data_IF_320284037572
#
_entry.id   IF_320284037572
#
_cell.length_a   1.000
_cell.length_b   1.000
_cell.length_c   1.000
_cell.angle_alpha   90.00
_cell.angle_beta   90.00
_cell.angle_gamma   90.00
#
_symmetry.space_group_name_H-M   'P 1'
#
loop_
_entity.id
_entity.type
_entity.pdbx_description
1 polymer ?
#
# COMPACT_ATOMS: atom_id res chain seq x y z
N UNK A 1 -3.14 9.11 17.94
CA UNK A 1 -2.65 9.56 16.16
C UNK A 1 -2.76 8.90 15.36
N UNK A 2 -2.94 8.83 14.48
CA UNK A 2 -2.79 7.23 13.00
C UNK A 2 -1.48 7.87 12.76
N UNK A 3 -0.65 6.63 11.97
CA UNK A 3 0.64 7.22 11.25
C UNK A 3 0.28 7.22 10.30
N UNK A 4 0.98 7.83 9.49
CA UNK A 4 0.98 7.65 7.93
C UNK A 4 0.88 6.54 7.45
N UNK A 5 1.41 5.18 7.55
CA UNK A 5 1.12 3.94 7.06
C UNK A 5 -0.10 3.51 7.34
N UNK A 6 -1.00 3.97 8.96
CA UNK A 6 -1.99 3.60 9.43
C UNK A 6 -3.44 4.51 8.34
N UNK A 7 -2.86 5.71 7.98
CA UNK A 7 -3.67 6.23 7.12
C UNK A 7 -3.44 5.58 5.69
N UNK A 8 -2.62 5.17 5.16
CA UNK A 8 -2.59 4.76 3.71
C UNK A 8 -2.89 3.19 4.20
N UNK A 9 -3.47 2.11 4.96
CA UNK A 9 -3.93 1.38 5.08
C UNK A 9 -5.38 1.78 4.94
N UNK A 10 -5.85 2.33 6.03
CA UNK A 10 -7.17 3.12 5.66
C UNK A 10 -7.54 3.43 4.66
N UNK A 11 -6.89 4.25 3.81
CA UNK A 11 -7.70 5.14 2.58
C UNK A 11 -7.58 3.62 1.52
N UNK A 12 -6.65 2.93 1.34
CA UNK A 12 -6.76 1.65 0.70
C UNK A 12 -7.67 0.46 0.83
N UNK A 13 -8.17 0.31 2.11
CA UNK A 13 -9.20 -0.39 2.49
C UNK A 13 -10.90 0.27 2.28
N UNK A 14 -11.09 1.32 2.45
CA UNK A 14 -11.89 2.51 2.13
C UNK A 14 -12.30 2.25 0.70
N UNK A 15 -11.05 2.48 -0.20
CA UNK A 15 -11.03 2.12 -1.73
C UNK A 15 -11.55 1.08 -2.11
N UNK A 16 -11.62 -0.04 -1.00
CA UNK A 16 -11.83 -1.47 -1.44
C UNK A 16 -10.48 -2.25 -2.68
N UNK A 17 -9.35 -1.39 -2.35
CA UNK A 17 -8.42 -2.01 -3.22
C UNK A 17 -7.67 -2.94 -2.45
N UNK A 18 -7.66 -3.60 -1.47
CA UNK A 18 -7.02 -4.69 -1.10
C UNK A 18 -7.53 -5.58 -0.60
N UNK A 19 -9.07 -5.86 -1.61
CA UNK A 19 -9.96 -6.81 -2.35
C UNK A 19 -9.96 -7.26 -3.72
N UNK A 20 -9.86 -8.30 -4.48
CA UNK A 20 -8.92 -8.77 -5.26
C UNK A 20 -10.60 -10.10 -5.78
N UNK A 21 -11.41 -10.08 -6.75
CA UNK A 21 -12.05 -10.70 -7.40
C UNK A 21 -11.74 -11.12 -9.01
N UNK A 22 -12.20 -12.38 -9.62
CA UNK A 22 -11.58 -12.36 -10.91
C UNK A 22 -12.62 -11.05 -12.13
N UNK A 23 -13.88 -11.24 -11.30
CA UNK A 23 -15.24 -9.93 -12.15
C UNK A 23 -14.29 -8.31 -11.84
N UNK A 24 -13.56 -8.44 -11.35
CA UNK A 24 -12.77 -6.64 -11.11
C UNK A 24 -11.84 -7.15 -12.80
N UNK A 25 -11.41 -7.91 -12.56
CA UNK A 25 -10.07 -7.48 -14.00
C UNK A 25 -8.91 -6.72 -13.74
N UNK A 26 -7.85 -7.08 -14.60
CA UNK A 26 -6.83 -5.97 -14.19
C UNK A 26 -6.47 -4.35 -14.66
N UNK A 27 -7.54 -4.45 -15.73
CA UNK A 27 -7.82 -2.88 -16.21
C UNK A 27 -8.46 -1.82 -15.15
N UNK A 28 -9.44 -3.01 -14.18
CA UNK A 28 -9.70 -1.78 -12.81
C UNK A 28 -8.74 -1.37 -11.77
N UNK A 29 -7.89 -1.93 -12.18
CA UNK A 29 -6.21 -1.73 -11.34
C UNK A 29 -5.32 -0.61 -11.90
N UNK A 30 -5.72 0.00 -13.46
CA UNK A 30 -4.87 0.76 -13.89
C UNK A 30 -4.94 2.49 -12.82
N UNK A 31 -3.63 2.94 -12.62
CA UNK A 31 -3.55 3.87 -11.79
C UNK A 31 -4.43 5.06 -11.61
N UNK A 32 -5.00 5.78 -13.32
CA UNK A 32 -6.08 6.21 -13.38
C UNK A 32 -7.54 5.96 -12.37
N UNK A 33 -8.06 4.63 -12.42
CA UNK A 33 -9.11 4.23 -11.93
C UNK A 33 -8.92 4.00 -10.54
N UNK A 34 -7.49 3.65 -9.88
CA UNK A 34 -7.20 3.58 -8.57
C UNK A 34 -7.38 4.67 -8.06
N UNK A 35 -7.20 5.79 -8.78
CA UNK A 35 -7.20 7.15 -8.49
C UNK A 35 -8.53 7.78 -7.44
N UNK A 36 -9.85 7.80 -9.05
CA UNK A 36 -10.73 7.94 -8.61
C UNK A 36 -11.54 6.89 -6.90
N UNK A 37 -11.00 5.96 -7.30
CA UNK A 37 -11.77 4.97 -5.85
C UNK A 37 -10.39 5.56 -4.76
N UNK A 38 -10.01 5.97 -4.43
CA UNK A 38 -8.83 6.55 -3.52
C UNK A 38 -9.48 8.05 -3.34
N UNK A 39 -9.88 9.08 -4.69
CA UNK A 39 -10.38 10.12 -4.24
C UNK A 39 -11.99 10.02 -3.68
N UNK A 40 -12.12 9.15 -4.18
CA UNK A 40 -13.95 8.63 -3.23
C UNK A 40 -14.04 8.60 -1.60
N UNK A 41 -12.86 7.40 -1.73
CA UNK A 41 -12.45 6.74 -0.32
C UNK A 41 -11.94 8.05 0.95
N UNK A 42 -11.22 8.96 0.29
CA UNK A 42 -10.77 10.58 0.94
C UNK A 42 -11.43 11.23 1.41
N UNK A 43 -12.16 11.32 0.06
CA UNK A 43 -14.09 12.18 1.05
C UNK A 43 -14.96 11.50 2.22
N UNK A 44 -14.56 10.27 2.23
CA UNK A 44 -15.41 9.68 3.04
C UNK A 44 -14.80 9.78 4.85
N UNK A 45 -13.26 9.40 4.57
CA UNK A 45 -12.68 9.64 5.66
C UNK A 45 -12.48 11.08 6.29
N UNK A 46 -12.77 11.51 7.76
CA UNK A 46 -13.54 12.81 8.39
C UNK A 46 -12.02 12.45 9.48
N UNK A 47 -10.90 13.20 9.27
CA UNK A 47 -9.36 12.84 10.23
C UNK A 47 -10.07 13.85 11.39
N UNK A 48 -10.62 15.19 11.29
CA UNK A 48 -10.75 16.34 12.34
C UNK A 48 -12.32 16.66 11.89
N UNK A 49 -12.84 17.74 12.73
CA UNK A 49 -14.69 18.37 12.32
C UNK A 49 -14.11 18.77 11.30
N UNK A 50 -14.90 19.03 10.75
CA UNK A 50 -15.07 19.92 9.10
C UNK A 50 -14.17 19.81 8.00
N UNK A 51 -13.39 18.96 8.51
CA UNK A 51 -12.13 18.89 7.14
C UNK A 51 -11.89 16.85 7.04
N UNK A 52 -12.00 17.02 5.49
CA UNK A 52 -11.84 15.17 4.81
C UNK A 52 -10.32 15.38 4.67
N UNK A 53 -10.13 14.01 4.65
CA UNK A 53 -8.61 13.51 4.08
C UNK A 53 -8.84 13.82 2.34
N UNK A 54 -9.29 14.26 1.80
CA UNK A 54 -8.99 14.59 0.42
C UNK A 54 -8.85 16.48 0.43
N UNK A 55 -9.17 16.64 1.58
CA UNK A 55 -8.87 18.04 1.46
C UNK A 55 -7.24 18.63 1.61
N UNK A 56 -6.37 17.77 1.70
CA UNK A 56 -5.02 17.59 2.40
C UNK A 56 -4.46 16.27 1.48
N UNK A 57 -4.92 15.76 0.58
CA UNK A 57 -4.37 14.95 -0.25
C UNK A 57 -4.37 15.26 -1.77
N UNK A 58 -3.30 14.98 -1.96
CA UNK A 58 -2.93 15.29 -3.16
C UNK A 58 -2.17 14.49 -3.95
N UNK A 59 -2.88 13.35 -5.38
CA UNK A 59 -2.19 12.35 -5.91
C UNK A 59 -1.86 12.31 -7.15
N UNK A 60 -0.21 11.76 -7.02
CA UNK A 60 0.55 12.32 -7.72
C UNK A 60 0.01 10.43 -9.55
N UNK A 61 0.30 11.12 -10.54
CA UNK A 61 0.46 10.70 -11.28
C UNK A 61 0.27 10.67 -12.74
N UNK A 62 -0.02 9.79 -13.97
CA UNK A 62 0.19 10.08 -14.99
C UNK A 62 -0.67 10.83 -15.65
N UNK A 63 -0.41 11.85 -16.71
CA UNK A 63 -1.97 12.73 -17.50
C UNK A 63 -2.30 13.84 -16.57
N UNK A 64 -1.52 14.00 -15.29
CA UNK A 64 -2.40 15.44 -14.91
C UNK A 64 -1.26 16.92 -15.31
N UNK A 65 -1.61 17.37 -16.38
CA UNK A 65 -0.85 18.55 -16.92
C UNK A 65 -0.96 19.91 -15.96
N UNK A 66 -2.55 19.57 -14.89
CA UNK A 66 -2.34 20.52 -13.82
C UNK A 66 -1.87 20.42 -12.37
N UNK A 67 -1.05 19.28 -12.33
CA UNK A 67 -0.77 18.84 -10.71
C UNK A 67 0.15 19.96 -10.13
N UNK A 68 1.15 20.58 -10.65
CA UNK A 68 1.54 21.84 -9.64
C UNK A 68 0.29 22.55 -9.66
N UNK A 69 -0.37 23.34 -10.50
CA UNK A 69 -1.50 23.90 -9.44
C UNK A 69 -2.17 23.10 -8.11
N UNK A 70 -3.05 21.94 -8.94
CA UNK A 70 -3.62 21.26 -7.72
C UNK A 70 -3.31 21.37 -6.50
N UNK A 71 -1.32 20.56 -6.61
CA UNK A 71 -0.82 21.01 -4.87
C UNK A 71 -0.65 22.51 -4.46
N UNK A 72 -0.94 23.40 -5.38
CA UNK A 72 -0.94 24.80 -4.90
C UNK A 72 -1.90 25.06 -3.90
N UNK A 73 -3.07 24.39 -4.79
CA UNK A 73 -4.19 24.88 -4.43
C UNK A 73 -4.73 23.51 -2.96
N UNK A 74 -4.67 22.32 -3.17
CA UNK A 74 -4.42 21.93 -2.07
C UNK A 74 -3.50 22.24 -0.48
N UNK A 75 -2.45 22.50 -0.58
CA UNK A 75 -1.44 23.27 -0.24
C UNK A 75 -1.92 25.04 0.48
N UNK A 76 -2.82 25.79 -0.08
CA UNK A 76 -3.05 26.77 0.70
C UNK A 76 -4.93 26.44 1.25
N UNK A 77 -5.47 25.51 0.92
CA UNK A 77 -6.39 24.84 2.22
C UNK A 77 -5.95 24.26 2.96
N UNK A 78 -4.90 23.97 3.00
CA UNK A 78 -4.04 23.33 4.50
C UNK A 78 -4.16 24.42 5.65
N UNK A 79 -4.23 25.96 4.95
CA UNK A 79 -4.00 27.37 6.22
C UNK A 79 -2.39 27.37 5.88
N UNK A 80 -2.11 27.58 7.17
CA UNK A 80 -0.71 28.89 7.21
C UNK A 80 -0.07 27.68 7.74
N UNK A 81 -0.14 26.18 7.35
CA UNK A 81 1.04 25.34 8.07
C UNK A 81 1.17 24.51 6.40
N UNK A 82 0.70 24.99 5.28
CA UNK A 82 0.96 24.25 4.17
C UNK A 82 1.28 22.74 3.85
N UNK A 83 0.60 21.95 4.67
CA UNK A 83 1.10 20.90 5.13
C UNK A 83 0.36 20.01 4.49
N UNK A 84 0.64 18.76 3.44
CA UNK A 84 -0.23 18.12 2.45
C UNK A 84 0.25 16.63 2.72
N UNK A 85 -0.63 15.75 2.01
CA UNK A 85 -0.15 14.62 1.99
C UNK A 85 -0.06 14.62 0.43
N UNK A 86 0.90 13.94 0.07
CA UNK A 86 1.45 13.45 -1.52
C UNK A 86 1.39 12.06 -1.52
N UNK A 87 0.48 11.17 -2.67
CA UNK A 87 0.19 9.76 -2.60
C UNK A 87 0.51 9.41 -3.73
N UNK A 88 1.09 8.63 -4.44
CA UNK A 88 1.78 8.03 -6.00
C UNK A 88 2.13 6.84 -5.41
N UNK A 89 2.59 6.36 -6.58
CA UNK A 89 3.61 5.43 -6.89
C UNK A 89 4.95 5.99 -6.97
N UNK A 90 5.18 5.33 -6.19
CA UNK A 90 7.31 5.46 -5.87
C UNK A 90 7.87 5.04 -6.82
N UNK A 91 9.17 5.95 -8.01
CA UNK A 91 9.65 6.13 -8.99
C UNK A 91 10.68 5.58 -8.60
N UNK A 92 11.48 6.20 -7.26
CA UNK A 92 12.96 6.06 -7.00
C UNK A 92 13.33 7.09 -5.43
N UNK A 93 13.64 6.83 -4.78
CA UNK A 93 14.09 7.01 -3.27
C UNK A 93 15.74 7.18 -3.35
N UNK A 94 16.57 8.47 -3.50
CA UNK A 94 18.08 8.55 -3.83
C UNK A 94 18.45 9.55 -2.26
N UNK A 95 19.99 9.56 -2.48
CA UNK A 95 20.38 10.28 -2.20
C UNK A 95 21.26 11.30 -3.60
N UNK A 96 21.04 12.44 -3.11
CA UNK A 96 21.54 13.16 -4.31
C UNK A 96 22.39 14.36 -3.56
N UNK A 97 23.44 14.84 -3.96
CA UNK A 97 24.01 15.91 -3.68
C UNK A 97 23.98 17.08 -4.32
N UNK A 98 23.73 18.34 -3.32
CA UNK A 98 23.28 19.59 -3.28
C UNK A 98 24.72 19.84 -3.63
N UNK A 99 24.37 21.74 -3.77
CA UNK A 99 25.96 22.42 -3.90
C UNK A 99 26.52 22.35 -2.34
N UNK A 100 27.94 22.44 -2.68
CA UNK A 100 28.95 22.00 -1.48
C UNK A 100 28.21 20.53 -1.30
N UNK A 101 28.90 19.78 0.20
CA UNK A 101 28.96 18.96 0.39
C UNK A 101 28.00 18.72 1.08
N UNK A 102 26.71 19.24 1.17
CA UNK A 102 25.34 18.82 1.85
C UNK A 102 24.29 17.65 0.69
N UNK A 103 24.24 16.69 0.95
CA UNK A 103 23.50 15.57 0.72
C UNK A 103 21.88 15.58 0.80
N UNK A 104 21.16 15.48 -0.12
CA UNK A 104 19.57 15.51 0.66
C UNK A 104 18.59 13.79 0.12
N UNK A 105 17.69 13.83 0.95
CA UNK A 105 17.25 12.35 0.29
C UNK A 105 16.03 12.81 -1.02
N UNK A 106 16.15 12.36 -1.81
CA UNK A 106 15.21 13.01 -3.07
C UNK A 106 14.17 11.34 -2.99
N UNK A 107 12.69 11.77 -2.91
CA UNK A 107 11.92 11.02 -3.47
C UNK A 107 10.82 11.64 -4.59
N UNK A 108 11.21 10.57 -5.55
CA UNK A 108 10.21 10.68 -6.73
C UNK A 108 9.10 10.02 -6.94
N UNK A 109 8.17 10.32 -7.39
CA UNK A 109 6.90 9.35 -7.88
C UNK A 109 6.61 9.46 -9.64
N UNK A 110 5.93 8.31 -9.29
CA UNK A 110 5.97 7.76 -11.05
C UNK A 110 5.05 9.15 -11.66
N UNK A 111 5.33 9.64 -13.13
CA UNK A 111 4.52 10.65 -13.58
C UNK A 111 4.75 11.96 -12.86
N UNK A 112 5.56 11.77 -12.21
CA UNK A 112 6.15 13.32 -11.26
C UNK A 112 7.16 14.29 -12.53
N UNK A 113 7.50 13.51 -13.45
CA UNK A 113 8.60 14.48 -14.59
C UNK A 113 7.70 15.17 -15.43
N UNK A 114 6.67 15.33 -15.10
CA UNK A 114 6.07 16.17 -16.29
C UNK A 114 5.33 17.56 -15.46
N UNK A 115 5.54 17.25 -13.95
CA UNK A 115 5.53 18.35 -13.00
C UNK A 115 5.99 19.61 -12.04
N UNK A 116 7.60 18.91 -12.51
CA UNK A 116 8.86 20.08 -11.75
C UNK A 116 8.79 19.60 -10.18
N UNK A 117 8.09 18.63 -10.15
CA UNK A 117 7.91 18.19 -8.49
C UNK A 117 9.03 17.89 -8.05
N UNK A 118 9.37 18.44 -6.89
CA UNK A 118 10.82 18.00 -5.89
C UNK A 118 10.23 17.55 -4.59
N UNK A 119 10.04 16.39 -4.36
CA UNK A 119 10.39 15.50 -2.87
C UNK A 119 11.78 15.68 -2.20
N UNK A 120 12.10 16.34 -1.61
CA UNK A 120 13.04 16.00 -0.48
C UNK A 120 13.08 15.76 1.11
N UNK A 121 13.96 15.38 1.24
CA UNK A 121 14.20 15.33 2.75
C UNK A 121 15.60 15.71 3.13
N UNK A 122 15.98 15.86 4.81
CA UNK A 122 17.17 15.60 5.32
C UNK A 122 17.91 14.33 4.67
N UNK A 123 19.29 14.00 4.20
CA UNK A 123 19.60 12.95 4.01
C UNK A 123 19.43 11.41 5.02
N UNK A 124 19.92 11.85 6.26
CA UNK A 124 19.64 10.87 7.30
C UNK A 124 18.02 9.97 6.99
N UNK A 125 16.98 10.61 6.55
CA UNK A 125 15.86 10.19 5.67
C UNK A 125 16.28 8.72 4.89
N UNK A 126 16.96 8.74 4.41
CA UNK A 126 16.93 7.90 3.41
C UNK A 126 17.71 6.36 4.20
N UNK A 127 18.36 6.59 4.80
CA UNK A 127 18.65 5.75 5.84
C UNK A 127 18.08 4.90 6.69
N UNK A 128 17.12 6.00 7.18
CA UNK A 128 16.24 5.94 8.21
C UNK A 128 14.62 4.99 7.48
N UNK A 129 14.63 5.52 6.22
CA UNK A 129 13.65 4.61 5.38
C UNK A 129 14.10 3.10 4.46
N UNK A 130 14.81 2.52 4.57
CA UNK A 130 16.14 2.21 4.06
C UNK A 130 15.77 0.76 5.49
N UNK A 131 16.15 1.29 6.87
CA UNK A 131 15.73 -0.09 8.14
C UNK A 131 14.03 -0.03 8.33
N UNK A 132 13.15 0.85 7.47
CA UNK A 132 11.64 0.72 8.15
C UNK A 132 11.13 -0.07 6.81
N UNK A 133 11.61 0.61 5.69
CA UNK A 133 10.98 -0.35 4.20
C UNK A 133 11.90 -1.28 3.55
N UNK A 134 12.64 -2.29 4.05
CA UNK A 134 13.99 -3.07 3.40
C UNK A 134 13.40 -2.99 2.08
N UNK A 135 12.20 -4.31 1.88
CA UNK A 135 11.76 -4.85 0.61
C UNK A 135 11.47 -3.99 -0.51
N UNK A 136 10.47 -2.46 -0.16
CA UNK A 136 10.23 -1.11 -1.11
C UNK A 136 11.93 -0.88 -1.05
N UNK A 137 12.64 -0.34 -0.62
CA UNK A 137 14.04 0.27 -0.84
C UNK A 137 14.54 -0.57 -1.81
N UNK A 138 15.10 -2.20 -1.50
CA UNK A 138 15.91 -3.31 -2.45
C UNK A 138 14.88 -3.23 -3.63
N UNK A 139 13.77 -2.78 -3.94
CA UNK A 139 12.63 -2.87 -4.97
C UNK A 139 13.07 -1.65 -5.68
N UNK A 140 13.14 -0.22 -4.96
CA UNK A 140 13.46 0.46 -5.58
C UNK A 140 14.35 0.84 -6.22
N UNK A 141 15.72 0.41 -5.93
CA UNK A 141 17.43 -0.11 -6.07
C UNK A 141 17.19 -0.57 -7.55
N UNK A 142 16.44 -1.35 -7.69
CA UNK A 142 16.35 -2.06 -9.15
C UNK A 142 15.76 -1.41 -10.11
N UNK A 143 16.22 -2.03 -11.59
CA UNK A 143 15.40 -1.26 -12.72
C UNK A 143 13.99 -1.10 -13.22
N UNK A 144 13.27 -0.47 -13.56
CA UNK A 144 11.61 -0.38 -13.18
C UNK A 144 11.26 -2.24 -13.74
N UNK A 145 11.22 -2.07 -14.85
CA UNK A 145 11.09 -3.17 -15.57
C UNK A 145 11.67 -4.66 -14.54
N UNK A 146 12.83 -4.83 -14.09
CA UNK A 146 12.71 -5.99 -13.04
C UNK A 146 12.20 -6.28 -11.32
N UNK A 147 11.55 -5.22 -11.78
CA UNK A 147 10.78 -4.99 -9.86
C UNK A 147 9.71 -5.69 -9.85
N UNK A 148 9.63 -6.65 -8.87
CA UNK A 148 9.09 -7.89 -8.25
C UNK A 148 7.22 -7.36 -8.20
N UNK A 149 8.01 -5.66 -7.61
CA UNK A 149 6.63 -4.94 -6.42
C UNK A 149 6.49 -3.76 -7.39
N UNK A 150 5.46 -3.07 -6.88
CA UNK A 150 5.11 -1.61 -7.29
C UNK A 150 5.66 -1.29 -5.69
N UNK A 151 5.76 0.11 -5.16
CA UNK A 151 5.96 0.93 -4.10
C UNK A 151 5.07 1.94 -3.99
N UNK A 152 4.09 1.97 -3.18
CA UNK A 152 3.17 3.13 -3.15
C UNK A 152 3.69 3.68 -1.85
N UNK A 153 3.86 5.06 -1.73
CA UNK A 153 4.25 6.24 -0.61
C UNK A 153 3.00 7.12 -0.51
N UNK A 154 3.04 7.15 0.53
CA UNK A 154 2.16 8.45 1.39
C UNK A 154 3.32 9.14 2.14
N UNK A 155 3.54 10.55 1.55
CA UNK A 155 4.12 11.53 2.43
C UNK A 155 3.70 12.73 2.77
N UNK A 156 3.84 12.86 3.83
CA UNK A 156 3.39 14.05 4.89
C UNK A 156 4.19 15.26 4.32
N UNK A 157 3.68 16.26 3.67
CA UNK A 157 5.10 17.48 3.50
C UNK A 157 4.95 18.88 3.36
N UNK A 158 5.64 19.50 3.54
CA UNK A 158 5.50 20.96 3.40
C UNK A 158 5.98 21.56 1.64
N UNK A 159 4.59 22.66 1.10
CA UNK A 159 4.76 22.88 -0.04
C UNK A 159 5.21 24.55 -0.18
N UNK A 160 6.55 24.46 -1.04
CA UNK A 160 7.15 25.59 -1.26
C UNK A 160 6.85 26.13 -3.13
N UNK A 161 6.51 26.97 -3.33
CA UNK A 161 6.86 27.56 -4.84
C UNK A 161 7.99 28.15 -4.86
N UNK A 162 8.70 28.41 -5.91
CA UNK A 162 10.05 29.18 -6.48
C UNK A 162 9.94 29.22 -7.47
N UNK A 163 10.27 30.17 -7.81
CA UNK A 163 10.13 30.95 -9.78
C UNK A 163 11.98 30.69 -9.30
N UNK A 164 12.59 29.78 -10.65
CA UNK A 164 13.77 29.96 -11.26
C UNK A 164 13.49 30.28 -12.88
N UNK A 165 14.56 30.84 -12.97
CA UNK A 165 14.79 31.23 -14.79
C UNK A 165 13.23 31.22 -15.26
N UNK A 166 12.44 32.41 -14.98
CA UNK A 166 11.18 31.90 -15.53
C UNK A 166 9.78 31.09 -15.23
N UNK A 167 10.14 29.80 -14.60
CA UNK A 167 9.55 28.65 -14.54
C UNK A 167 9.11 28.43 -12.83
N UNK A 168 7.96 28.49 -12.63
CA UNK A 168 7.61 28.20 -11.40
C UNK A 168 7.66 26.42 -10.84
N UNK A 169 8.72 26.22 -9.95
CA UNK A 169 8.59 24.64 -9.79
C UNK A 169 8.28 24.76 -8.43
N UNK A 170 7.56 23.48 -7.95
CA UNK A 170 6.85 23.36 -6.51
C UNK A 170 7.68 22.33 -5.98
N UNK A 171 8.29 22.83 -5.02
CA UNK A 171 8.79 21.99 -4.24
C UNK A 171 8.54 21.88 -2.55
N UNK A 172 8.61 20.31 -2.01
CA UNK A 172 8.12 19.73 -1.31
C UNK A 172 9.18 19.20 -0.26
N UNK A 173 9.09 19.62 0.74
CA UNK A 173 9.79 18.95 1.73
C UNK A 173 8.93 17.91 2.77
N UNK A 174 9.77 16.63 2.51
CA UNK A 174 9.38 15.39 3.63
C UNK A 174 9.24 15.63 4.89
N UNK A 175 8.16 15.69 5.64
CA UNK A 175 8.35 16.07 6.91
C UNK A 175 8.30 14.17 7.66
N UNK A 176 7.26 13.49 7.15
CA UNK A 176 6.99 11.78 7.36
C UNK A 176 6.50 10.97 5.84
N UNK A 177 7.16 9.55 5.89
CA UNK A 177 6.79 9.00 4.98
C UNK A 177 6.16 7.49 4.91
N UNK A 178 5.18 7.13 4.69
CA UNK A 178 4.94 5.05 4.42
C UNK A 178 4.84 4.63 3.15
N UNK A 179 5.64 3.80 3.11
CA UNK A 179 5.86 2.76 1.66
C UNK A 179 4.95 1.57 2.27
N UNK A 180 4.27 1.31 0.98
CA UNK A 180 3.80 -0.17 0.86
C UNK A 180 3.59 -0.58 -0.36
N UNK A 181 4.20 -2.10 -0.25
CA UNK A 181 4.37 -2.55 -1.21
C UNK A 181 3.09 -3.35 -1.61
N UNK A 182 3.06 -3.61 -3.32
CA UNK A 182 2.32 -3.85 -3.77
C UNK A 182 2.17 -4.83 -5.17
N UNK A 183 1.75 -5.89 -5.35
CA UNK A 183 1.87 -6.75 -6.49
C UNK A 183 1.70 -5.88 -7.90
N UNK A 184 2.14 -6.14 -8.84
CA UNK A 184 2.29 -5.26 -9.58
C UNK A 184 0.64 -4.55 -10.81
N UNK A 185 0.54 -5.73 -10.95
CA UNK A 185 -0.98 -5.77 -11.71
C UNK A 185 -2.12 -5.92 -11.20
N UNK A 186 -2.25 -6.03 -9.66
CA UNK A 186 -3.79 -5.92 -8.85
C UNK A 186 -3.91 -4.50 -7.70
N UNK A 187 -2.61 -4.04 -7.59
CA UNK A 187 -2.25 -3.65 -6.53
C UNK A 187 -2.20 -4.18 -5.00
N UNK A 188 -2.52 -5.47 -4.84
CA UNK A 188 -2.84 -6.20 -3.48
C UNK A 188 -1.47 -5.64 -2.75
N UNK A 189 -1.57 -5.02 -1.68
CA UNK A 189 -1.34 -5.51 -0.67
C UNK A 189 -0.05 -6.37 -0.59
N UNK A 190 1.64 -6.46 -0.12
CA UNK A 190 2.19 -7.55 0.08
C UNK A 190 3.25 -7.35 1.40
N UNK A 191 3.81 -8.05 2.12
CA UNK A 191 4.56 -7.57 3.35
C UNK A 191 5.84 -8.36 3.06
N UNK A 192 5.75 -9.42 2.28
CA UNK A 192 7.20 -10.07 2.14
C UNK A 192 6.92 -10.67 0.48
N UNK A 193 8.16 -11.12 0.19
CA UNK A 193 8.11 -12.36 -1.15
C UNK A 193 7.17 -13.21 -1.34
N UNK A 194 6.99 -14.20 0.15
CA UNK A 194 6.13 -15.32 -0.07
C UNK A 194 4.82 -14.50 -0.57
N UNK A 195 4.50 -13.89 0.88
CA UNK A 195 2.80 -12.96 0.49
C UNK A 195 2.82 -13.06 -1.38
N UNK A 196 4.19 -12.40 -2.34
CA UNK A 196 3.93 -12.17 -3.44
C UNK A 196 3.18 -13.11 -4.13
N UNK A 197 3.90 -14.02 -3.62
CA UNK A 197 3.73 -15.58 -4.44
C UNK A 197 2.66 -15.79 -4.53
N UNK A 198 2.31 -15.53 -2.91
CA UNK A 198 0.49 -16.68 -2.82
C UNK A 198 -0.32 -15.53 -2.99
N UNK A 199 -0.06 -14.12 -3.12
CA UNK A 199 -1.17 -13.01 -4.00
C UNK A 199 -1.09 -13.57 -5.61
N UNK A 200 -0.37 -13.79 -6.48
CA UNK A 200 -0.30 -14.22 -7.93
C UNK A 200 -0.86 -15.56 -8.05
N UNK A 201 -0.43 -16.06 -7.27
CA UNK A 201 -0.99 -17.52 -7.45
C UNK A 201 -2.68 -17.94 -7.36
N UNK A 202 -3.25 -16.77 -6.14
CA UNK A 202 -4.81 -16.89 -6.10
C UNK A 202 -5.42 -16.41 -6.98
N UNK A 203 -4.51 -14.98 -8.02
CA UNK A 203 -5.09 -14.35 -9.53
C UNK A 203 -5.01 -15.39 -10.51
N UNK A 204 -4.05 -16.32 -10.19
CA UNK A 204 -3.94 -17.43 -11.52
C UNK A 204 -5.30 -18.27 -11.69
N UNK A 205 -5.37 -18.39 -10.17
CA UNK A 205 -5.95 -19.63 -9.62
C UNK A 205 -7.66 -19.07 -9.72
N UNK A 206 -7.90 -17.58 -10.10
CA UNK A 206 -9.23 -16.81 -10.42
C UNK A 206 -9.78 -16.78 -8.97
N UNK A 207 -8.94 -16.72 -7.46
CA UNK A 207 -9.86 -16.97 -6.56
C UNK A 207 -10.32 -15.30 -6.02
N UNK A 208 -11.11 -15.69 -5.63
CA UNK A 208 -11.52 -14.29 -4.65
C UNK A 208 -11.01 -13.97 -3.35
N UNK A 209 -10.17 -13.35 -2.50
CA UNK A 209 -9.88 -12.42 -1.52
C UNK A 209 -9.49 -11.18 -1.17
N UNK A 210 -9.40 -11.18 0.33
CA UNK A 210 -9.12 -10.00 1.19
C UNK A 210 -7.82 -9.71 1.30
N UNK A 211 -7.10 -8.82 1.32
CA UNK A 211 -5.79 -8.72 2.21
C UNK A 211 -5.99 -7.55 3.50
N UNK A 212 -6.19 -8.28 4.95
CA UNK A 212 -6.52 -7.36 5.72
C UNK A 212 -5.46 -6.35 5.60
N UNK A 213 -5.57 -4.98 6.09
CA UNK A 213 -4.33 -4.08 6.28
C UNK A 213 -4.37 -3.24 7.89
N UNK A 214 -5.35 -3.84 8.37
CA UNK A 214 -5.61 -2.66 9.56
C UNK A 214 -6.07 -4.15 11.00
N UNK A 215 -5.85 -4.00 11.71
CA UNK A 215 -5.94 -4.95 13.02
C UNK A 215 -6.99 -3.70 14.01
N UNK A 216 -8.31 -4.59 14.05
CA UNK A 216 -9.12 -3.82 15.24
C UNK A 216 -9.01 -4.87 16.78
N UNK A 217 -8.64 -4.12 17.30
CA UNK A 217 -8.04 -4.66 18.44
C UNK A 217 -9.85 -5.04 19.58
N UNK A 218 -10.55 -4.39 19.29
CA UNK A 218 -11.98 -4.63 19.20
C UNK A 218 -12.86 -6.02 19.20
N UNK A 219 -12.25 -6.54 17.37
CA UNK A 219 -13.29 -7.20 16.68
C UNK A 219 -11.64 -8.50 16.55
N UNK A 220 -10.17 -8.43 16.35
CA UNK A 220 -9.94 -9.37 15.79
C UNK A 220 -8.70 -9.28 16.80
N UNK A 221 -8.43 -10.82 16.98
CA UNK A 221 -7.34 -10.75 17.76
C UNK A 221 -6.33 -11.74 16.75
N UNK A 222 -6.51 -11.92 16.17
CA UNK A 222 -5.12 -11.93 15.34
C UNK A 222 -5.39 -11.48 13.76
N UNK A 223 -4.57 -10.79 12.94
CA UNK A 223 -4.54 -10.60 11.24
C UNK A 223 -4.01 -11.31 10.70
N UNK A 224 -5.06 -12.47 9.49
CA UNK A 224 -4.40 -13.08 8.15
C UNK A 224 -4.08 -12.10 7.40
N UNK A 225 -2.97 -12.95 6.96
CA UNK A 225 -2.29 -12.48 5.68
C UNK A 225 -3.54 -12.11 4.21
N UNK A 226 -3.88 -13.25 4.33
CA UNK A 226 -5.51 -13.01 3.40
C UNK A 226 -6.60 -14.08 3.82
N UNK A 227 -7.76 -13.39 3.32
CA UNK A 227 -8.86 -14.46 3.51
C UNK A 227 -9.61 -14.28 2.29
N UNK A 228 -9.37 -15.83 1.60
CA UNK A 228 -10.38 -16.34 0.72
C UNK A 228 -11.87 -16.10 1.05
N UNK A 229 -12.48 -15.31 0.02
CA UNK A 229 -13.96 -14.81 0.60
C UNK A 229 -15.03 -15.83 -0.51
N UNK A 230 -14.33 -16.47 -1.56
CA UNK A 230 -15.14 -17.29 -2.36
C UNK A 230 -15.34 -19.18 -2.00
N UNK A 231 -14.74 -19.21 -0.85
CA UNK A 231 -15.10 -20.56 -0.08
C UNK A 231 -16.55 -20.69 0.52
N UNK A 232 -16.61 -21.95 1.41
CA UNK A 232 -17.83 -22.20 1.75
C UNK A 232 -18.16 -21.46 3.30
N UNK A 233 -16.94 -21.35 3.96
CA UNK A 233 -16.55 -20.76 5.10
C UNK A 233 -17.52 -19.11 5.06
N UNK A 234 -18.06 -19.07 6.03
CA UNK A 234 -19.14 -17.90 6.05
C UNK A 234 -18.43 -16.95 6.26
N UNK A 235 -17.50 -16.37 7.12
CA UNK A 235 -16.37 -15.48 7.40
C UNK A 235 -15.16 -14.94 6.59
N UNK A 236 -15.40 -16.22 5.19
CA UNK A 236 -13.68 -16.18 4.67
C UNK A 236 -12.81 -17.34 5.19
N UNK A 237 -12.66 -17.82 4.57
CA UNK A 237 -11.06 -19.08 5.09
C UNK A 237 -10.10 -18.21 5.39
N UNK A 238 -9.29 -17.90 6.55
CA UNK A 238 -8.22 -17.18 6.72
C UNK A 238 -7.06 -18.21 6.21
N UNK A 239 -5.95 -16.96 5.88
CA UNK A 239 -4.54 -17.89 5.23
C UNK A 239 -3.34 -17.36 5.64
N UNK A 240 -2.49 -17.85 6.18
CA UNK A 240 -0.94 -17.43 6.60
C UNK A 240 0.16 -17.62 6.05
N UNK A 241 1.38 -17.19 5.89
CA UNK A 241 2.25 -17.56 5.21
C UNK A 241 3.66 -17.10 5.68
N UNK A 242 3.41 -18.09 6.84
CA UNK A 242 5.02 -18.66 7.77
C UNK A 242 6.16 -18.39 6.87
N UNK A 243 6.87 -17.51 6.82
CA UNK A 243 8.16 -17.13 6.06
C UNK A 243 9.38 -17.09 6.72
N UNK A 244 9.75 -17.14 8.20
CA UNK A 244 10.28 -16.43 9.10
C UNK A 244 10.62 -17.95 10.34
N UNK A 245 12.18 -18.33 11.01
CA UNK A 245 12.38 -19.68 11.21
C UNK A 245 12.82 -18.90 12.78
N UNK A 246 12.73 -17.81 12.88
CA UNK A 246 13.30 -17.03 14.39
C UNK A 246 12.50 -17.83 15.35
N UNK A 247 13.55 -17.79 16.98
CA UNK A 247 12.69 -18.38 17.71
C UNK A 247 11.34 -17.73 18.79
N UNK A 248 11.27 -15.92 18.34
CA UNK A 248 10.17 -15.32 18.55
C UNK A 248 9.19 -15.17 17.51
N UNK A 249 9.33 -15.52 16.45
CA UNK A 249 8.46 -15.62 15.06
C UNK A 249 7.76 -17.16 15.61
N UNK A 250 8.79 -17.92 15.78
CA UNK A 250 7.74 -19.50 16.10
C UNK A 250 6.83 -19.52 17.39
N UNK A 251 6.84 -18.89 17.98
CA UNK A 251 6.39 -18.72 19.44
C UNK A 251 4.82 -18.16 18.68
N UNK A 252 4.68 -16.50 17.78
CA UNK A 252 3.74 -15.77 17.71
C UNK A 252 2.99 -16.96 16.48
N UNK A 253 3.76 -17.57 15.42
CA UNK A 253 3.27 -18.75 14.97
C UNK A 253 2.59 -19.97 15.36
N UNK A 254 2.91 -20.67 16.81
CA UNK A 254 1.90 -21.49 17.38
C UNK A 254 0.59 -20.77 18.12
N UNK A 255 0.49 -19.42 18.18
CA UNK A 255 -0.10 -18.63 18.71
C UNK A 255 -1.10 -18.46 18.14
N UNK A 256 -0.79 -17.83 16.90
CA UNK A 256 -2.10 -17.80 15.63
C UNK A 256 -2.48 -18.89 15.38
N UNK A 257 -1.82 -20.34 14.75
CA UNK A 257 -2.09 -22.00 14.73
C UNK A 257 -3.44 -22.14 15.75
N UNK A 258 -3.32 -21.90 17.14
CA UNK A 258 -4.10 -22.10 18.28
C UNK A 258 -5.17 -21.39 18.30
N UNK A 259 -5.26 -20.22 17.61
CA UNK A 259 -6.86 -19.79 17.70
C UNK A 259 -7.19 -20.10 15.94
N UNK A 260 -6.67 -19.97 14.96
CA UNK A 260 -7.31 -20.87 13.97
C UNK A 260 -7.76 -22.04 14.22
N UNK A 261 -7.42 -23.26 14.71
CA UNK A 261 -7.86 -24.40 15.38
C UNK A 261 -8.93 -23.91 15.90
N UNK A 262 -8.96 -23.39 17.24
CA UNK A 262 -9.97 -23.29 17.92
C UNK A 262 -11.29 -22.29 17.83
N UNK A 263 -11.21 -21.25 16.84
CA UNK A 263 -12.03 -20.55 16.19
C UNK A 263 -12.75 -21.09 14.83
N UNK A 264 -11.63 -21.77 13.89
CA UNK A 264 -12.41 -22.29 12.58
C UNK A 264 -11.99 -23.73 12.69
N UNK A 265 -11.21 -24.29 13.16
CA UNK A 265 -11.30 -25.63 13.70
C UNK A 265 -9.98 -25.89 12.33
N UNK A 266 -9.15 -27.08 11.99
CA UNK A 266 -8.05 -27.28 11.62
C UNK A 266 -7.94 -27.11 9.72
N UNK A 267 -9.65 -27.19 9.92
CA UNK A 267 -9.81 -27.87 8.35
C UNK A 267 -10.32 -26.58 7.59
N UNK A 268 -10.66 -25.68 8.29
CA UNK A 268 -11.55 -24.54 7.90
C UNK A 268 -10.57 -23.31 7.70
N UNK A 269 -8.32 -23.35 7.81
CA UNK A 269 -7.75 -21.97 7.35
C UNK A 269 -6.97 -23.09 6.96
N UNK A 270 -6.19 -22.06 6.19
CA UNK A 270 -4.67 -22.03 5.12
C UNK A 270 -4.14 -21.79 5.89
N UNK A 271 -2.56 -22.85 5.45
CA UNK A 271 -1.17 -22.03 6.01
C UNK A 271 0.22 -22.55 5.02
N UNK A 272 0.97 -21.98 4.74
CA UNK A 272 2.24 -22.43 4.04
C UNK A 272 3.37 -21.87 5.33
N UNK A 273 3.90 -23.01 5.37
CA UNK A 273 5.36 -22.40 5.99
C UNK A 273 6.43 -23.24 4.52
N UNK A 274 7.18 -21.44 4.50
CA UNK A 274 7.58 -20.92 3.17
C UNK A 274 9.18 -21.63 4.01
N UNK A 275 9.62 -21.44 4.84
CA UNK A 275 10.75 -21.90 5.46
C UNK A 275 11.10 -23.40 5.11
N UNK A 276 10.02 -24.42 5.34
CA UNK A 276 10.00 -26.05 5.92
C UNK A 276 10.25 -26.27 4.21
N UNK A 277 9.28 -25.30 3.32
CA UNK A 277 8.73 -25.74 1.73
C UNK A 277 8.93 -24.97 1.09
N UNK A 278 10.13 -24.36 1.12
CA UNK A 278 9.82 -23.52 -0.30
C UNK A 278 9.70 -24.04 -1.81
N UNK A 279 8.56 -23.21 -2.17
CA UNK A 279 7.54 -22.92 -3.20
C UNK A 279 7.20 -23.84 -3.46
N UNK A 280 6.67 -24.31 -2.55
CA UNK A 280 5.63 -25.77 -2.50
C UNK A 280 4.37 -25.64 -1.36
N UNK A 281 3.92 -25.20 -1.29
CA UNK A 281 2.65 -24.51 -0.50
C UNK A 281 1.03 -25.16 -1.05
N UNK A 282 0.58 -25.59 -0.18
CA UNK A 282 -0.71 -26.67 -0.04
C UNK A 282 -1.94 -26.60 -1.33
N UNK A 283 -2.18 -27.04 -1.83
CA UNK A 283 -3.31 -26.97 -3.00
C UNK A 283 -4.76 -25.66 -1.70
N UNK A 284 -4.94 -24.67 -2.25
CA UNK A 284 -5.90 -23.79 -1.60
C UNK A 284 -7.21 -24.58 -1.57
N UNK A 285 -7.86 -24.02 -0.09
CA UNK A 285 -9.38 -24.47 -0.08
C UNK A 285 -10.44 -24.25 -1.67
N UNK A 286 -11.03 -25.56 -2.03
CA UNK A 286 -11.65 -25.23 -2.64
C UNK A 286 -12.80 -23.89 -2.43
N UNK A 287 -13.11 -23.44 -4.35
CA UNK A 287 -13.96 -22.50 -4.29
C UNK A 287 -15.42 -23.33 -4.01
N UNK A 288 -15.95 -21.89 -3.16
CA UNK A 288 -17.78 -22.45 -3.34
C UNK A 288 -18.72 -22.95 -4.61
N UNK A 289 -19.00 -23.71 -4.82
CA UNK A 289 -19.91 -24.12 -5.84
C UNK A 289 -21.40 -23.46 -5.92
N UNK A 290 -21.64 -22.59 -4.74
CA UNK A 290 -22.57 -21.54 -5.04
C UNK A 290 -22.31 -20.48 -5.77
N UNK A 291 -23.25 -20.78 -6.74
CA UNK A 291 -23.22 -19.64 -7.50
C UNK A 291 -23.55 -18.16 -7.25
N UNK A 292 -23.36 -17.41 -7.56
CA UNK A 292 -23.60 -15.77 -6.70
C UNK A 292 -24.65 -15.53 -7.57
N UNK A 293 -26.12 -16.23 -6.85
CA UNK A 293 -27.59 -15.69 -8.25
C UNK A 293 -28.58 -15.24 -7.26
N UNK A 294 -28.28 -14.89 -6.14
CA UNK A 294 -29.66 -14.88 -5.13
C UNK A 294 -29.01 -13.52 -4.25
N UNK A 295 -28.36 -12.72 -4.76
CA UNK A 295 -28.61 -11.43 -4.11
C UNK A 295 -28.72 -10.05 -4.70
N UNK A 296 -29.70 -9.83 -5.70
CA UNK A 296 -30.51 -8.61 -5.94
C UNK A 296 -31.71 -9.21 -5.99
N UNK A 297 -32.24 -8.40 -4.36
CA UNK A 297 -32.72 -7.97 -4.09
C UNK A 297 -32.98 -6.80 -3.36
#
# INVERSE_FOLDING_TARGET
>A
RMTELGVLHLLWEEAGLNRWTPRMGRARRHWPVVREALDRAAVRIVPARNQTLSDRLAMIGYGDEDGPALLRETARSCGETWRILLLGIVDDIALINGQGDQQFCSLRFDGAKTYNLRVSAAAIWHERVARRYPMAMAALARPRAERAIRVVGLVTATVRTEVTQGQTMVRCRADDIALMEVEPDTLTPVSSGHELVIARALVEQRRSFVRPLRFDAGRDVVLPDFVLTDTDEPRGTPMEVFGRADEAYAARRAEKARYYDEVFGQAHWWHWDAVASPGRWPAFPPASTRTDGDDDV
#
